data_IF_238531863385
#
_entry.id   IF_238531863385
#
_cell.length_a   1.000
_cell.length_b   1.000
_cell.length_c   1.000
_cell.angle_alpha   90.00
_cell.angle_beta   90.00
_cell.angle_gamma   90.00
#
_symmetry.space_group_name_H-M   'P 1'
#
loop_
_entity.id
_entity.type
_entity.pdbx_description
1 polymer ?
#
# COMPACT_ATOMS: atom_id res chain seq x y z
N UNK A 1 -19.03 -30.94 8.83
CA UNK A 1 -18.01 -31.32 7.50
C UNK A 1 -17.10 -30.69 8.23
N UNK A 2 -15.75 -31.32 7.96
CA UNK A 2 -14.26 -31.33 8.24
C UNK A 2 -14.03 -29.74 7.91
N UNK A 3 -13.78 -28.51 8.79
CA UNK A 3 -12.79 -27.57 8.29
C UNK A 3 -11.75 -27.82 7.51
N UNK A 4 -11.52 -27.11 6.22
CA UNK A 4 -10.31 -26.86 5.93
C UNK A 4 -9.42 -26.51 6.74
N UNK A 5 -8.38 -26.95 6.75
CA UNK A 5 -6.66 -26.24 7.34
C UNK A 5 -6.36 -25.22 6.75
N UNK A 6 -6.42 -23.92 7.10
CA UNK A 6 -5.37 -22.97 6.76
C UNK A 6 -4.15 -22.71 7.25
N UNK A 7 -2.94 -23.05 6.49
CA UNK A 7 -1.29 -22.92 7.00
C UNK A 7 -0.83 -21.78 6.20
N UNK A 8 -0.29 -21.58 6.86
CA UNK A 8 1.01 -20.52 6.48
C UNK A 8 2.57 -21.20 5.88
N UNK A 9 3.11 -20.77 4.92
CA UNK A 9 4.21 -21.62 4.54
C UNK A 9 5.58 -20.37 3.98
N UNK A 10 6.93 -20.35 4.30
CA UNK A 10 7.76 -19.85 3.43
C UNK A 10 7.94 -20.12 2.43
N UNK A 11 8.28 -18.79 1.79
CA UNK A 11 8.77 -18.45 0.47
C UNK A 11 10.16 -19.19 0.23
N UNK A 12 11.10 -20.66 -0.59
CA UNK A 12 11.66 -21.04 -0.21
C UNK A 12 12.08 -21.52 -2.16
N UNK A 13 13.47 -21.66 -2.55
CA UNK A 13 13.78 -21.88 -3.68
C UNK A 13 13.23 -22.62 -4.65
N UNK A 14 12.12 -23.93 -3.35
CA UNK A 14 11.75 -25.18 -4.23
C UNK A 14 9.72 -24.58 -4.77
N UNK A 15 9.58 -23.24 -3.76
CA UNK A 15 8.36 -23.11 -4.36
C UNK A 15 8.15 -21.35 -4.94
N UNK A 16 9.23 -21.49 -5.35
CA UNK A 16 8.94 -19.37 -5.53
C UNK A 16 8.54 -19.13 -7.00
N UNK A 17 8.62 -20.64 -7.89
CA UNK A 17 7.81 -20.48 -9.14
C UNK A 17 6.29 -20.90 -8.75
N UNK A 18 5.58 -21.10 -7.89
CA UNK A 18 4.42 -20.99 -7.57
C UNK A 18 3.65 -19.70 -6.87
N UNK A 19 4.89 -19.00 -6.43
CA UNK A 19 4.56 -17.22 -5.90
C UNK A 19 4.60 -16.51 -7.12
N UNK A 20 5.30 -16.62 -8.41
CA UNK A 20 5.01 -16.15 -9.67
C UNK A 20 4.22 -16.44 -10.29
N UNK A 21 3.90 -17.58 -10.41
CA UNK A 21 2.73 -17.99 -11.12
C UNK A 21 1.05 -17.01 -10.10
N UNK A 22 1.38 -17.28 -8.93
CA UNK A 22 0.36 -16.43 -8.05
C UNK A 22 0.01 -15.64 -8.27
N UNK A 23 1.47 -14.84 -8.21
CA UNK A 23 1.26 -13.08 -8.38
C UNK A 23 0.98 -12.68 -10.16
N UNK A 24 1.30 -13.25 -10.96
CA UNK A 24 0.78 -13.22 -12.10
C UNK A 24 -1.05 -13.12 -12.89
N UNK A 25 -1.72 -14.07 -11.47
CA UNK A 25 -2.83 -14.26 -11.75
C UNK A 25 -3.75 -13.44 -10.64
N UNK A 26 -3.24 -13.18 -9.77
CA UNK A 26 -3.72 -12.05 -9.03
C UNK A 26 -3.24 -10.30 -9.23
N UNK A 27 -2.34 -9.99 -9.82
CA UNK A 27 -2.05 -8.78 -10.50
C UNK A 27 -2.26 -8.44 -11.77
N UNK A 28 -2.69 -7.25 -12.53
CA UNK A 28 -2.15 -7.50 -13.92
C UNK A 28 -0.93 -7.05 -14.58
N UNK A 29 0.12 -6.94 -13.15
CA UNK A 29 1.34 -6.57 -13.73
C UNK A 29 2.38 -7.70 -13.40
N UNK A 30 3.37 -7.85 -13.91
CA UNK A 30 4.56 -8.57 -13.68
C UNK A 30 5.91 -8.52 -13.31
N UNK A 31 6.54 -8.97 -12.50
CA UNK A 31 7.56 -8.85 -11.26
C UNK A 31 8.93 -9.56 -11.92
N UNK A 32 10.07 -9.01 -12.15
CA UNK A 32 11.20 -9.27 -12.65
C UNK A 32 11.65 -10.66 -11.74
N UNK A 33 12.93 -11.32 -12.23
CA UNK A 33 13.73 -12.26 -11.48
C UNK A 33 14.41 -11.82 -10.07
N UNK A 34 14.78 -10.46 -10.38
CA UNK A 34 15.61 -9.81 -9.03
C UNK A 34 14.82 -9.86 -8.19
N UNK A 35 13.18 -9.66 -8.43
CA UNK A 35 12.89 -9.18 -7.03
C UNK A 35 12.15 -10.70 -6.28
N UNK A 36 11.84 -11.98 -7.06
CA UNK A 36 11.76 -13.13 -6.45
C UNK A 36 13.13 -13.89 -6.22
N UNK A 37 14.17 -13.37 -6.51
CA UNK A 37 15.90 -13.79 -5.88
C UNK A 37 15.68 -12.80 -4.33
N UNK A 38 15.41 -11.88 -4.37
CA UNK A 38 15.23 -10.80 -3.45
C UNK A 38 14.39 -10.97 -2.26
N UNK A 39 12.70 -11.71 -2.66
CA UNK A 39 12.16 -12.44 -1.81
C UNK A 39 12.57 -13.77 -1.01
N UNK A 40 13.14 -14.53 -1.84
CA UNK A 40 14.21 -15.72 -0.90
C UNK A 40 15.35 -15.38 0.02
N UNK A 41 15.70 -14.86 0.02
CA UNK A 41 17.20 -13.90 0.20
C UNK A 41 16.22 -13.79 2.31
N UNK A 42 14.90 -12.75 2.00
CA UNK A 42 14.43 -11.99 3.11
C UNK A 42 14.02 -12.79 4.44
N UNK A 43 13.38 -14.11 3.90
CA UNK A 43 12.20 -14.63 4.58
C UNK A 43 10.66 -13.47 4.66
N UNK A 44 9.80 -13.91 5.15
CA UNK A 44 9.10 -12.60 6.24
C UNK A 44 8.45 -11.71 4.86
N UNK A 45 7.15 -12.12 4.01
CA UNK A 45 6.53 -10.80 3.04
C UNK A 45 6.44 -9.52 3.71
N UNK A 46 6.13 -9.28 4.67
CA UNK A 46 5.86 -8.22 5.91
C UNK A 46 6.96 -7.45 5.94
N UNK A 47 7.85 -7.68 6.37
CA UNK A 47 9.19 -6.93 6.08
C UNK A 47 9.52 -6.53 4.67
N UNK A 48 9.34 -7.30 3.58
CA UNK A 48 9.44 -6.89 2.50
C UNK A 48 8.45 -5.70 1.75
N UNK A 49 7.23 -5.50 2.10
CA UNK A 49 6.34 -4.94 1.77
C UNK A 49 6.56 -3.49 2.97
N UNK A 50 6.89 -3.62 3.97
CA UNK A 50 7.51 -2.38 4.75
C UNK A 50 8.39 -1.92 3.89
N UNK A 51 9.44 -2.84 4.07
CA UNK A 51 11.04 -1.96 3.16
C UNK A 51 10.74 -1.57 1.83
N UNK A 52 9.59 -1.84 0.72
CA UNK A 52 9.22 -1.33 -0.48
C UNK A 52 8.48 0.26 0.16
N UNK A 53 7.49 0.02 0.91
CA UNK A 53 6.68 1.11 1.09
C UNK A 53 7.40 1.93 1.58
N UNK A 54 8.34 1.97 2.28
CA UNK A 54 9.31 2.93 3.58
C UNK A 54 10.30 3.73 1.69
N UNK A 55 11.02 2.61 1.42
CA UNK A 55 11.11 3.30 0.06
C UNK A 55 11.05 4.75 -0.34
N UNK A 56 9.49 3.83 -1.11
CA UNK A 56 8.49 5.24 -2.10
C UNK A 56 8.61 6.21 -1.38
N UNK A 57 8.40 6.05 0.58
CA UNK A 57 7.90 6.81 1.36
C UNK A 57 9.64 8.04 1.28
N UNK A 58 10.83 7.59 1.18
CA UNK A 58 11.95 8.23 1.57
C UNK A 58 12.18 9.14 0.17
N UNK A 59 11.94 8.24 -0.87
CA UNK A 59 12.01 9.02 -1.90
C UNK A 59 11.10 10.66 -2.25
N UNK A 60 9.62 10.38 -1.44
CA UNK A 60 9.22 11.03 -1.68
C UNK A 60 9.15 12.56 -0.93
N UNK A 61 9.83 11.99 0.50
CA UNK A 61 10.05 13.17 1.45
C UNK A 61 11.49 13.66 0.70
N UNK A 62 11.94 13.04 0.35
CA UNK A 62 13.70 13.59 -0.44
C UNK A 62 13.42 14.64 -1.69
N UNK A 63 12.23 14.16 -2.20
CA UNK A 63 11.61 15.44 -3.41
C UNK A 63 11.20 16.20 -3.37
N UNK A 64 10.21 16.12 -2.23
CA UNK A 64 9.31 17.28 -1.46
C UNK A 64 8.48 17.77 -2.30
N UNK A 65 8.08 17.73 -3.68
CA UNK A 65 7.25 18.02 -4.69
C UNK A 65 5.80 17.54 -4.57
N UNK A 66 5.64 16.23 -4.34
CA UNK A 66 4.80 15.43 -3.94
C UNK A 66 3.82 15.81 -2.95
N UNK A 67 2.69 15.71 -3.06
CA UNK A 67 1.49 16.08 -2.22
C UNK A 67 0.94 14.79 -1.33
N UNK A 68 1.07 14.10 -2.27
CA UNK A 68 -0.07 12.89 -1.16
C UNK A 68 0.94 11.48 -2.00
N UNK A 69 0.54 10.33 -1.47
CA UNK A 69 0.30 9.21 -2.08
C UNK A 69 -0.68 8.29 -2.10
N UNK A 70 -1.33 7.67 -3.29
CA UNK A 70 -2.59 6.85 -2.67
C UNK A 70 -2.67 5.62 -3.22
N UNK A 71 -3.50 4.76 -3.52
CA UNK A 71 -3.58 3.49 -3.85
C UNK A 71 -5.20 2.66 -3.56
N UNK A 72 -5.38 1.93 -4.63
CA UNK A 72 -6.48 1.61 -4.45
C UNK A 72 -6.57 -0.03 -3.67
N UNK A 73 -6.98 -0.10 -2.74
CA UNK A 73 -7.07 -1.55 -1.81
C UNK A 73 -9.02 -2.11 -2.03
N UNK A 74 -8.96 -3.59 -2.34
CA UNK A 74 -10.24 -3.92 -2.35
C UNK A 74 -11.58 -3.99 -1.17
N UNK A 75 -12.42 -3.33 -1.17
CA UNK A 75 -12.80 -3.27 0.43
C UNK A 75 -12.70 -4.57 1.21
N UNK A 76 -12.55 -6.21 0.91
CA UNK A 76 -13.11 -7.12 1.65
C UNK A 76 -10.75 -7.50 1.80
N UNK A 77 -9.95 -6.44 1.53
CA UNK A 77 -8.81 -7.09 1.89
C UNK A 77 -8.60 -6.10 3.05
N UNK A 78 -9.01 -6.32 4.27
CA UNK A 78 -8.77 -5.95 5.53
C UNK A 78 -7.72 -5.80 5.99
N UNK A 79 -6.98 -6.92 5.89
CA UNK A 79 -4.95 -7.26 6.13
C UNK A 79 -4.01 -6.09 5.12
N UNK A 80 -4.68 -5.41 4.10
CA UNK A 80 -4.15 -4.63 3.44
C UNK A 80 -4.35 -3.06 3.99
N UNK A 81 -5.52 -3.37 4.37
CA UNK A 81 -5.90 -2.26 4.88
C UNK A 81 -5.20 -1.72 6.05
N UNK A 82 -5.24 -2.79 7.15
CA UNK A 82 -4.19 -2.42 8.05
C UNK A 82 -2.95 -2.15 7.85
N UNK A 83 -2.59 -2.73 6.67
CA UNK A 83 -1.31 -2.40 6.70
C UNK A 83 -0.84 -1.33 6.84
N UNK A 84 -1.31 -0.24 5.37
CA UNK A 84 -1.69 0.43 4.97
C UNK A 84 -1.80 1.91 6.34
N UNK A 85 -2.54 1.52 6.71
CA UNK A 85 -3.14 2.53 7.92
C UNK A 85 -1.93 2.34 9.10
N UNK A 86 -1.22 1.28 9.25
CA UNK A 86 -0.10 1.65 9.93
C UNK A 86 1.26 2.38 9.43
N UNK A 87 1.24 2.67 8.42
CA UNK A 87 2.22 3.56 7.73
C UNK A 87 1.80 5.17 7.60
N UNK A 88 0.15 5.18 8.53
CA UNK A 88 -0.51 6.97 7.97
C UNK A 88 -0.95 6.94 6.46
N UNK A 89 -1.53 6.02 6.31
CA UNK A 89 -3.10 6.08 4.85
C UNK A 89 -4.21 6.03 5.46
N UNK A 90 -5.13 7.06 4.79
CA UNK A 90 -6.07 7.04 5.59
C UNK A 90 -7.04 6.92 4.25
N UNK A 91 -8.29 6.15 4.73
CA UNK A 91 -9.58 5.87 3.37
C UNK A 91 -10.28 7.50 3.26
N UNK A 92 -10.11 7.98 1.78
CA UNK A 92 -10.49 9.26 1.24
C UNK A 92 -11.98 8.76 0.55
N UNK A 93 -12.16 7.98 -0.06
CA UNK A 93 -13.07 7.37 -0.83
C UNK A 93 -12.84 6.01 -1.01
N UNK A 94 -14.35 5.53 -1.44
CA UNK A 94 -15.20 4.38 -1.65
C UNK A 94 -15.59 4.38 -2.91
N UNK A 95 -14.58 3.58 -3.91
CA UNK A 95 -14.88 3.33 -5.43
C UNK A 95 -15.51 2.32 -5.45
N UNK A 96 -17.01 2.60 -6.20
CA UNK A 96 -18.35 1.49 -6.70
C UNK A 96 -17.50 1.09 -7.67
N UNK A 97 -17.97 -0.43 -8.00
CA UNK A 97 -17.69 -1.41 -9.00
C UNK A 97 -16.37 -1.02 -9.57
N UNK A 98 -15.42 -0.73 -9.12
CA UNK A 98 -13.78 -0.44 -9.47
C UNK A 98 -13.46 -1.69 -10.41
N UNK A 99 -13.51 -2.76 -9.10
CA UNK A 99 -13.16 -4.16 -10.32
C UNK A 99 -14.07 -4.81 -10.78
N UNK A 100 -13.88 -4.69 -12.39
CA UNK A 100 -14.71 -5.24 -13.28
C UNK A 100 -15.16 -6.82 -13.35
N UNK A 101 -14.08 -7.69 -12.36
CA UNK A 101 -14.20 -9.01 -12.77
C UNK A 101 -14.30 -9.83 -11.29
N UNK A 102 -14.11 -9.21 -10.15
CA UNK A 102 -14.03 -9.92 -9.23
C UNK A 102 -14.63 -8.86 -8.45
N UNK A 103 -15.44 -9.61 -7.12
CA UNK A 103 -16.49 -9.36 -5.97
C UNK A 103 -15.55 -9.38 -4.70
N UNK A 104 -15.43 -8.90 -3.39
CA UNK A 104 -16.73 -7.13 -3.87
C UNK A 104 -15.78 -6.20 -4.83
N UNK A 105 -16.80 -5.62 -5.69
CA UNK A 105 -16.14 -4.87 -6.83
C UNK A 105 -15.76 -3.74 -6.36
N UNK A 106 -15.73 -3.24 -5.08
CA UNK A 106 -15.39 -1.82 -4.67
C UNK A 106 -14.26 -1.97 -4.50
N UNK A 107 -13.88 -0.64 -4.07
CA UNK A 107 -12.48 -0.36 -3.83
C UNK A 107 -12.22 0.95 -3.03
N UNK A 108 -11.50 0.84 -1.91
CA UNK A 108 -11.23 2.04 -1.55
C UNK A 108 -10.21 2.62 -1.46
N UNK A 109 -10.06 3.64 -1.45
CA UNK A 109 -9.00 5.20 -2.15
C UNK A 109 -7.91 5.17 -0.59
N UNK A 110 -7.33 4.76 -0.59
CA UNK A 110 -6.52 5.05 1.05
C UNK A 110 -4.96 5.84 0.17
N UNK A 111 -4.88 7.08 0.92
CA UNK A 111 -3.87 8.20 0.83
C UNK A 111 -3.66 8.68 1.73
N UNK A 112 -1.91 8.61 1.65
CA UNK A 112 -1.13 9.31 2.92
C UNK A 112 -0.55 10.57 2.54
N UNK A 113 -0.94 11.60 3.01
CA UNK A 113 -0.76 13.29 2.78
C UNK A 113 0.89 13.30 3.17
N UNK A 114 1.89 13.85 2.55
CA UNK A 114 3.49 14.34 2.39
C UNK A 114 3.31 15.66 3.01
N UNK A 115 2.59 16.64 2.52
CA UNK A 115 3.06 17.93 2.98
C UNK A 115 2.22 18.43 4.54
N UNK A 116 2.70 18.85 5.09
CA UNK A 116 2.05 18.56 6.32
C UNK A 116 1.06 20.14 6.42
N UNK A 117 -0.08 19.61 6.66
CA UNK A 117 -1.18 21.08 6.37
C UNK A 117 -0.35 22.16 7.20
N UNK A 118 -0.42 23.53 5.68
CA UNK A 118 -0.18 24.85 5.99
C UNK A 118 -0.98 25.09 6.70
N UNK A 119 -0.15 24.96 8.11
CA UNK A 119 -1.00 26.00 9.43
C UNK A 119 -0.77 27.45 8.97
N UNK A 120 -2.30 27.85 8.06
CA UNK A 120 -2.24 29.25 8.09
C UNK A 120 -1.74 30.19 8.48
N UNK A 121 -0.91 30.88 8.21
CA UNK A 121 -0.15 32.08 8.83
C UNK A 121 -1.49 33.03 8.37
N UNK A 122 -2.31 33.15 9.65
CA UNK A 122 -3.10 34.19 10.14
C UNK A 122 -2.18 35.45 10.58
N UNK A 123 -1.62 36.53 9.45
CA UNK A 123 -1.57 37.52 9.18
C UNK A 123 -2.42 38.43 9.80
N UNK A 124 -3.02 38.32 11.31
CA UNK A 124 -4.14 39.78 11.25
C UNK A 124 -2.67 41.01 11.31
N UNK A 125 -2.77 42.00 10.66
CA UNK A 125 -2.48 42.90 11.04
C UNK A 125 -2.56 43.75 11.79
N UNK A 126 -1.94 44.39 13.07
CA UNK A 126 -2.14 45.35 13.28
C UNK A 126 -3.11 46.72 12.93
N UNK A 127 -3.88 46.81 13.07
CA UNK A 127 -4.59 48.37 13.28
C UNK A 127 -4.21 48.75 14.29
N UNK A 128 -3.44 49.36 14.28
CA UNK A 128 -3.21 51.05 15.04
C UNK A 128 -3.94 51.71 14.16
N UNK A 129 -4.78 52.49 15.11
CA UNK A 129 -5.40 53.71 14.46
C UNK A 129 -6.21 54.44 15.99
N UNK A 130 -5.78 55.72 16.37
CA UNK A 130 -5.79 56.43 17.37
C UNK A 130 -7.31 56.69 17.62
#
# INVERSE_FOLDING_TARGET
>A
MKGSRIELGDVTPHNIKQLKRLNQVIFPVSYNDKFYKDVLEVGELAKLGTKMLNHVLNICEKDGTFDNIYLHVQISNESAIDFYRKFGFEIIETKKNYYKRIEPADAHVLQKSLKAPCLGQNTDMQKSDN
#
